data_IF_830440848324
#
_entry.id   IF_830440848324
#
_cell.length_a   1.000
_cell.length_b   1.000
_cell.length_c   1.000
_cell.angle_alpha   90.00
_cell.angle_beta   90.00
_cell.angle_gamma   90.00
#
_symmetry.space_group_name_H-M   'P 1'
#
loop_
_entity.id
_entity.type
_entity.pdbx_description
1 polymer ?
#
# COMPACT_ATOMS: atom_id res chain seq x y z
N UNK A 1 -0.69 22.06 -6.08
CA UNK A 1 -1.35 20.79 -6.97
C UNK A 1 -1.23 20.14 -7.32
N UNK A 2 0.42 19.91 -7.88
CA UNK A 2 1.50 18.91 -8.60
C UNK A 2 1.60 17.88 -7.10
N UNK A 3 2.20 18.37 -6.30
CA UNK A 3 3.15 17.59 -5.81
C UNK A 3 1.56 16.62 -4.56
N UNK A 4 0.61 17.18 -4.88
CA UNK A 4 -0.53 15.93 -3.95
C UNK A 4 -0.90 15.00 -5.42
N UNK A 5 -0.85 15.45 -6.59
CA UNK A 5 -1.05 14.17 -7.97
C UNK A 5 0.37 13.19 -8.04
N UNK A 6 1.86 13.54 -7.41
CA UNK A 6 2.89 13.31 -7.22
C UNK A 6 2.73 12.16 -6.18
N UNK A 7 2.53 12.93 -4.97
CA UNK A 7 2.03 11.63 -3.96
C UNK A 7 0.75 10.65 -3.90
N UNK A 8 -0.16 10.90 -4.98
CA UNK A 8 -1.27 10.13 -5.04
C UNK A 8 -0.54 8.90 -6.11
N UNK A 9 0.14 9.12 -6.94
CA UNK A 9 0.69 8.45 -8.14
C UNK A 9 1.80 7.33 -7.22
N UNK A 10 2.66 8.43 -6.15
CA UNK A 10 3.37 7.51 -5.34
C UNK A 10 2.78 5.96 -4.56
N UNK A 11 1.62 6.36 -4.01
CA UNK A 11 0.83 5.25 -3.07
C UNK A 11 0.24 3.79 -4.00
N UNK A 12 -0.06 4.58 -5.52
CA UNK A 12 -0.53 3.79 -6.66
C UNK A 12 0.29 2.82 -7.22
N UNK A 13 1.34 3.72 -7.02
CA UNK A 13 2.53 2.53 -7.92
C UNK A 13 3.20 1.54 -6.55
N UNK A 14 2.91 2.03 -4.85
CA UNK A 14 3.28 0.85 -4.12
C UNK A 14 2.40 0.30 -4.05
N UNK A 15 1.47 -0.01 -3.79
CA UNK A 15 0.27 -0.67 -4.02
C UNK A 15 -0.25 -1.98 -5.09
N UNK A 16 0.40 -1.49 -6.04
CA UNK A 16 0.50 -1.91 -7.44
C UNK A 16 1.59 -3.30 -6.92
N UNK A 17 3.13 -2.93 -6.46
CA UNK A 17 4.08 -3.28 -6.04
C UNK A 17 3.76 -4.08 -5.06
N UNK A 18 2.94 -4.19 -3.75
CA UNK A 18 2.42 -4.83 -3.23
C UNK A 18 1.68 -6.01 -3.71
N UNK A 19 0.85 -5.61 -4.39
CA UNK A 19 -0.08 -6.85 -5.18
C UNK A 19 0.49 -7.70 -6.15
N UNK A 20 1.46 -6.98 -6.87
CA UNK A 20 2.35 -8.19 -7.60
C UNK A 20 3.32 -9.23 -6.54
N UNK A 21 3.91 -8.71 -5.32
CA UNK A 21 4.79 -9.41 -4.60
C UNK A 21 3.69 -10.67 -3.89
N UNK A 22 2.64 -10.08 -3.76
CA UNK A 22 0.74 -10.73 -3.07
C UNK A 22 0.51 -12.39 -3.94
N UNK A 23 0.75 -11.67 -5.47
CA UNK A 23 -0.52 -12.68 -5.86
C UNK A 23 -0.09 -12.51 -7.18
N UNK A 24 1.67 -12.40 -7.52
CA UNK A 24 2.32 -12.81 -9.03
C UNK A 24 1.43 -11.89 -10.20
N UNK A 25 0.74 -11.00 -9.66
CA UNK A 25 -0.44 -10.52 -10.53
C UNK A 25 -0.35 -9.01 -10.26
N UNK A 26 -0.12 -7.93 -11.41
CA UNK A 26 -0.60 -6.20 -10.94
C UNK A 26 -1.91 -5.88 -11.53
N UNK A 27 -3.27 -6.71 -10.28
CA UNK A 27 -4.25 -6.26 -10.93
C UNK A 27 -4.67 -5.47 -9.75
N UNK A 28 -5.46 -4.11 -10.08
CA UNK A 28 -5.44 -3.08 -9.25
C UNK A 28 -7.07 -3.50 -8.64
N UNK A 29 -8.17 -4.06 -9.24
CA UNK A 29 -9.08 -4.44 -8.36
C UNK A 29 -8.78 -5.32 -7.68
N UNK A 30 -7.79 -6.31 -7.02
CA UNK A 30 -7.64 -7.00 -6.21
C UNK A 30 -7.34 -5.88 -4.76
N UNK A 31 -6.73 -4.57 -5.14
CA UNK A 31 -6.66 -3.43 -4.18
C UNK A 31 -7.90 -3.29 -3.46
N UNK A 32 -8.76 -2.86 -4.79
CA UNK A 32 -10.06 -1.91 -4.57
C UNK A 32 -11.13 -2.94 -3.64
N UNK A 33 -10.74 -3.86 -3.74
CA UNK A 33 -11.67 -5.20 -2.44
C UNK A 33 -11.15 -5.16 -0.79
N UNK A 34 -9.99 -4.38 -1.35
CA UNK A 34 -9.78 -4.73 0.35
C UNK A 34 -10.31 -4.25 1.23
N UNK A 35 -10.66 -4.83 2.54
CA UNK A 35 -11.58 -3.79 3.38
C UNK A 35 -10.83 -1.93 3.69
N UNK A 36 -9.98 -1.94 3.63
CA UNK A 36 -9.34 -0.59 4.18
C UNK A 36 -9.00 0.46 2.81
N UNK A 37 -9.18 -0.47 1.75
CA UNK A 37 -9.23 0.20 0.96
C UNK A 37 -10.09 2.11 0.34
N UNK A 38 -11.43 1.95 0.73
CA UNK A 38 -12.46 2.68 0.35
C UNK A 38 -12.27 3.83 1.24
N UNK A 39 -11.01 3.41 2.78
CA UNK A 39 -10.80 4.82 3.37
C UNK A 39 -9.52 6.04 2.90
N UNK A 40 -8.71 4.80 2.47
CA UNK A 40 -7.58 5.43 1.95
C UNK A 40 -7.87 6.37 1.02
N UNK A 41 -8.71 5.85 -0.56
CA UNK A 41 -9.02 6.18 -1.61
C UNK A 41 -9.59 7.52 -1.32
N UNK A 42 -10.61 7.75 -0.32
CA UNK A 42 -11.36 8.99 0.24
C UNK A 42 -10.37 9.76 0.71
N UNK A 43 -9.08 9.76 1.40
CA UNK A 43 -7.91 10.87 1.53
C UNK A 43 -6.99 10.98 1.01
N UNK A 44 -6.99 10.23 0.17
CA UNK A 44 -5.98 10.44 -0.82
C UNK A 44 -6.72 11.29 -2.33
N UNK A 45 -8.25 11.08 -2.37
CA UNK A 45 -8.96 11.10 -3.56
C UNK A 45 -8.41 10.83 -5.03
N UNK A 46 -7.67 9.48 -4.92
CA UNK A 46 -7.65 8.64 -5.97
C UNK A 46 -8.58 9.09 -7.09
N UNK A 47 -8.06 9.02 -8.48
CA UNK A 47 -8.80 9.04 -9.75
C UNK A 47 -8.05 8.03 -10.57
N UNK A 48 -9.15 6.77 -11.13
CA UNK A 48 -8.98 5.75 -12.05
C UNK A 48 -7.91 6.07 -13.13
N UNK A 49 -7.67 7.37 -13.58
CA UNK A 49 -6.32 7.42 -14.42
C UNK A 49 -5.47 7.45 -13.59
N UNK A 50 -4.99 7.68 -11.96
CA UNK A 50 -4.02 6.97 -10.89
C UNK A 50 -3.21 5.90 -11.51
N UNK A 51 -4.15 4.87 -11.93
CA UNK A 51 -3.64 3.36 -11.05
C UNK A 51 -2.64 3.17 -12.77
N UNK A 52 -3.04 3.82 -13.95
CA UNK A 52 -2.33 4.09 -15.16
C UNK A 52 -1.36 4.35 -15.64
N UNK A 53 -1.44 5.78 -14.45
CA UNK A 53 0.01 6.91 -14.46
C UNK A 53 0.94 6.09 -14.21
N UNK A 54 0.68 5.52 -12.88
CA UNK A 54 1.64 4.78 -12.02
C UNK A 54 2.41 3.46 -12.40
N UNK A 55 1.59 3.07 -13.55
CA UNK A 55 2.35 1.86 -13.41
C UNK A 55 3.71 1.52 -14.08
N UNK A 56 4.11 2.65 -14.63
CA UNK A 56 5.73 3.24 -14.78
C UNK A 56 6.43 4.31 -14.39
N UNK A 57 6.12 4.24 -12.88
CA UNK A 57 6.75 4.79 -12.13
C UNK A 57 7.71 4.37 -11.51
N UNK A 58 8.83 4.74 -11.22
CA UNK A 58 10.18 3.83 -10.48
C UNK A 58 9.51 3.67 -9.05
N UNK A 59 9.38 2.60 -8.26
CA UNK A 59 9.26 2.23 -6.58
C UNK A 59 9.52 2.78 -5.82
N UNK A 60 11.13 3.17 -6.19
CA UNK A 60 12.47 3.66 -4.78
C UNK A 60 11.93 5.03 -4.96
N UNK A 61 11.57 6.01 -6.36
CA UNK A 61 11.18 7.29 -6.09
C UNK A 61 10.15 7.12 -6.06
N UNK A 62 8.65 6.80 -5.46
CA UNK A 62 7.62 6.72 -4.97
C UNK A 62 7.24 6.16 -3.28
N UNK A 63 8.85 5.52 -3.23
CA UNK A 63 8.81 5.24 -1.77
C UNK A 63 9.57 6.41 -1.34
N UNK A 64 10.37 7.57 -1.33
CA UNK A 64 11.02 8.69 -1.33
C UNK A 64 9.99 9.62 -1.14
N UNK A 65 9.71 10.06 -2.15
CA UNK A 65 7.88 10.66 -1.69
C UNK A 65 6.86 10.32 -0.67
N UNK A 66 6.66 9.13 -0.53
CA UNK A 66 6.17 8.34 0.26
C UNK A 66 6.36 8.53 1.62
N UNK A 67 7.40 9.38 2.00
CA UNK A 67 8.41 9.40 3.63
C UNK A 67 7.44 11.36 4.19
N UNK A 68 7.10 11.79 3.05
CA UNK A 68 6.66 12.96 3.51
C UNK A 68 4.86 13.21 3.79
N UNK A 69 4.12 11.42 3.47
CA UNK A 69 3.02 11.28 3.38
C UNK A 69 2.53 11.55 5.31
N UNK A 70 1.22 12.39 5.51
CA UNK A 70 0.77 12.66 6.78
C UNK A 70 0.58 11.30 7.21
N UNK A 71 1.12 10.47 8.74
CA UNK A 71 1.00 9.28 9.13
C UNK A 71 -0.26 8.67 8.88
N UNK A 72 -1.64 8.92 8.97
CA UNK A 72 -2.68 8.48 8.67
C UNK A 72 -2.90 7.68 7.33
N UNK A 73 -2.04 8.66 6.36
CA UNK A 73 -2.08 8.37 4.92
C UNK A 73 -0.76 6.38 5.06
N UNK A 74 -0.11 7.00 5.84
CA UNK A 74 1.11 5.63 6.08
C UNK A 74 0.37 4.53 6.58
N UNK A 75 -0.37 4.52 7.42
CA UNK A 75 -1.48 3.73 8.05
C UNK A 75 -1.96 2.95 7.26
N UNK A 76 -2.64 3.52 6.44
CA UNK A 76 -3.53 3.28 5.77
C UNK A 76 -3.11 2.74 4.64
N UNK A 77 -1.74 2.61 4.24
CA UNK A 77 -0.97 1.83 3.32
C UNK A 77 -0.84 0.63 3.78
N UNK A 78 -0.71 0.34 4.85
CA UNK A 78 -0.15 -0.29 5.87
C UNK A 78 -1.43 -1.63 5.64
N UNK A 79 -2.47 -1.00 6.31
CA UNK A 79 -3.35 -1.76 6.52
C UNK A 79 -4.40 -2.36 4.87
N UNK A 80 -4.08 -1.45 4.00
CA UNK A 80 -4.31 -2.15 2.38
C UNK A 80 -3.45 -3.51 2.38
N UNK A 81 -1.66 -2.97 2.87
CA UNK A 81 -0.95 -4.33 2.65
C UNK A 81 -1.27 -5.35 3.08
N UNK A 82 -1.71 -5.19 4.37
CA UNK A 82 -2.13 -6.25 5.26
C UNK A 82 -3.60 -7.28 4.55
N UNK A 83 -4.14 -6.54 4.28
CA UNK A 83 -5.21 -6.65 3.81
C UNK A 83 -4.95 -7.73 2.36
N UNK A 84 -4.43 -7.47 1.66
CA UNK A 84 -4.18 -7.96 0.53
C UNK A 84 -2.97 -9.34 0.53
N UNK A 85 -2.14 -9.63 1.73
CA UNK A 85 -1.46 -10.41 2.35
C UNK A 85 -1.87 -11.40 2.89
N UNK A 86 -2.85 -11.40 3.89
CA UNK A 86 -3.78 -11.72 4.63
C UNK A 86 -5.70 -12.34 4.29
N UNK A 87 -5.06 -12.86 2.63
CA UNK A 87 -6.34 -13.11 1.83
C UNK A 87 -6.28 -14.77 1.91
N UNK A 88 -4.90 -15.19 1.97
CA UNK A 88 -3.98 -16.60 1.94
C UNK A 88 -4.62 -17.04 3.53
N UNK A 89 -4.60 -18.72 3.22
CA UNK A 89 -4.88 -19.21 4.65
C UNK A 89 -3.70 -18.84 5.53
N UNK A 90 -2.74 -18.43 4.94
CA UNK A 90 -1.47 -18.39 6.03
C UNK A 90 -0.83 -17.60 5.02
N UNK A 91 -0.10 -16.06 5.60
CA UNK A 91 0.59 -15.55 5.41
C UNK A 91 2.66 -16.24 5.59
N UNK A 92 2.68 -15.82 4.59
CA UNK A 92 4.86 -16.10 4.13
C UNK A 92 5.35 -15.24 5.03
N UNK A 93 6.53 -16.04 5.23
CA UNK A 93 7.45 -15.24 6.08
C UNK A 93 8.08 -14.04 5.13
N UNK A 94 8.47 -14.46 3.81
CA UNK A 94 8.89 -13.32 2.95
C UNK A 94 7.50 -11.98 2.71
N UNK A 95 6.12 -12.33 2.62
CA UNK A 95 5.74 -11.44 2.96
C UNK A 95 5.44 -10.25 3.98
N UNK A 96 5.50 -11.12 4.83
CA UNK A 96 5.70 -10.16 6.58
C UNK A 96 7.23 -9.60 6.23
N UNK A 97 8.23 -10.07 6.00
CA UNK A 97 9.08 -9.08 5.59
C UNK A 97 9.38 -7.74 4.57
N UNK A 98 8.34 -7.90 3.84
CA UNK A 98 8.16 -7.41 2.44
C UNK A 98 7.30 -5.94 3.12
N UNK A 99 6.28 -6.53 3.71
CA UNK A 99 5.55 -5.67 4.66
C UNK A 99 6.67 -4.60 5.84
N UNK A 100 7.17 -5.11 6.08
CA UNK A 100 8.06 -4.67 7.67
C UNK A 100 9.12 -3.44 6.47
N UNK A 101 9.74 -4.30 5.58
CA UNK A 101 10.52 -3.06 4.67
C UNK A 101 9.81 -2.08 4.19
N UNK A 102 8.61 -2.03 3.52
CA UNK A 102 7.71 -0.98 3.11
C UNK A 102 7.75 -0.40 4.32
N UNK A 103 6.93 -0.57 5.33
CA UNK A 103 6.46 0.33 6.23
C UNK A 103 8.25 1.11 7.30
N UNK A 104 8.95 0.41 6.94
CA UNK A 104 10.27 1.02 7.26
C UNK A 104 10.34 2.31 6.07
N UNK A 105 10.70 1.61 5.03
CA UNK A 105 11.05 2.80 3.93
C UNK A 105 10.30 3.83 3.78
N UNK A 106 8.54 3.97 4.33
CA UNK A 106 7.95 5.19 4.60
C UNK A 106 8.33 5.46 5.64
N UNK A 107 9.19 5.39 6.51
CA UNK A 107 9.46 5.97 7.94
C UNK A 107 8.42 5.78 8.41
N UNK A 108 7.52 4.53 8.86
CA UNK A 108 6.83 4.56 9.76
C UNK A 108 6.82 3.06 10.33
N UNK A 109 7.47 2.61 10.79
CA UNK A 109 8.39 1.00 10.77
C UNK A 109 7.14 0.56 11.90
N UNK A 110 5.90 0.33 11.30
CA UNK A 110 4.80 -0.82 12.10
C UNK A 110 5.24 -1.99 11.33
N UNK A 111 5.32 -3.07 12.65
CA UNK A 111 5.43 -4.24 11.88
C UNK A 111 4.57 -4.99 11.48
N UNK A 112 4.70 -6.49 10.73
CA UNK A 112 3.19 -6.66 10.65
C UNK A 112 2.35 -7.52 11.46
N UNK A 113 3.28 -7.95 12.78
CA UNK A 113 2.70 -8.20 13.86
C UNK A 113 1.98 -7.14 14.77
N UNK A 114 2.29 -5.70 14.69
CA UNK A 114 1.58 -4.73 15.19
C UNK A 114 0.39 -4.33 14.54
N UNK A 115 0.57 -4.35 13.28
CA UNK A 115 -0.76 -3.82 11.82
C UNK A 115 -1.43 -4.89 12.24
N UNK A 116 -1.63 -6.05 12.53
CA UNK A 116 -2.61 -7.14 12.78
C UNK A 116 -3.32 -6.76 13.78
N UNK A 117 -3.21 -6.53 15.02
CA UNK A 117 -3.64 -6.11 16.09
C UNK A 117 -4.79 -4.64 15.75
N UNK A 118 -4.65 -3.82 15.02
CA UNK A 118 -5.26 -3.20 14.27
C UNK A 118 -6.33 -3.39 12.99
N UNK A 119 -5.78 -4.24 12.69
CA UNK A 119 -6.63 -5.27 11.04
C UNK A 119 -6.61 -6.55 12.03
N UNK A 120 -7.73 -6.88 12.70
CA UNK A 120 -8.02 -8.58 13.09
C UNK A 120 -8.58 -9.00 11.68
N UNK A 121 -7.92 -10.07 11.39
CA UNK A 121 -8.60 -10.93 10.53
C UNK A 121 -9.44 -12.05 11.01
N UNK A 122 -11.17 -11.56 10.45
CA UNK A 122 -12.27 -12.09 10.24
C UNK A 122 -12.12 -13.41 10.63
#
# INVERSE_FOLDING_TARGET
MEVIKKQRLAVCRILLDVVEGACEVRDPDLIMRTRHYPALQREMCFADRDWEEARDLSVLACLVLSKELHYKVKMMIGLVAHDLYSRESSVSYQQRLSFDVLMSAIDWPVSFKEITLFAPSK
#
